data_IF_046842185314
#
_entry.id   IF_046842185314
#
_cell.length_a   1.000
_cell.length_b   1.000
_cell.length_c   1.000
_cell.angle_alpha   90.00
_cell.angle_beta   90.00
_cell.angle_gamma   90.00
#
_symmetry.space_group_name_H-M   'P 1'
#
loop_
_entity.id
_entity.type
_entity.pdbx_description
1 polymer ?
#
# COMPACT_ATOMS: atom_id res chain seq x y z
N UNK A 1 18.47 -35.72 -2.59
CA UNK A 1 18.62 -34.52 -3.30
C UNK A 1 17.91 -33.66 -4.01
N UNK A 2 16.84 -32.92 -3.43
CA UNK A 2 15.59 -32.13 -4.24
C UNK A 2 16.20 -30.85 -4.80
N UNK A 3 16.78 -30.73 -5.55
CA UNK A 3 16.67 -29.63 -6.53
C UNK A 3 15.38 -28.74 -6.58
N UNK A 4 14.84 -28.16 -5.69
CA UNK A 4 13.73 -27.04 -6.20
C UNK A 4 14.34 -25.86 -7.16
N UNK A 5 14.07 -26.30 -8.55
CA UNK A 5 14.45 -24.84 -9.54
C UNK A 5 13.10 -24.39 -8.98
N UNK A 6 14.08 -22.84 -8.69
CA UNK A 6 12.83 -21.37 -8.24
C UNK A 6 12.22 -21.22 -9.93
N UNK A 7 11.02 -21.28 -10.19
CA UNK A 7 11.46 -20.14 -11.58
C UNK A 7 10.89 -19.29 -11.65
N UNK A 8 11.64 -18.11 -12.08
CA UNK A 8 11.60 -16.83 -11.99
C UNK A 8 10.61 -16.35 -13.31
N UNK A 9 9.73 -16.41 -13.46
CA UNK A 9 8.72 -15.86 -14.60
C UNK A 9 8.98 -14.99 -15.52
N UNK A 10 9.63 -13.95 -15.03
CA UNK A 10 10.48 -12.81 -15.91
C UNK A 10 11.19 -12.02 -14.62
N UNK A 11 12.24 -11.18 -14.74
CA UNK A 11 12.68 -10.13 -13.89
C UNK A 11 12.57 -8.61 -14.85
N UNK A 12 11.58 -7.72 -14.11
CA UNK A 12 11.53 -6.61 -14.79
C UNK A 12 10.64 -6.21 -15.98
N UNK A 13 9.40 -6.78 -15.71
CA UNK A 13 8.29 -6.81 -16.76
C UNK A 13 8.03 -5.29 -16.08
N UNK A 14 8.12 -4.08 -17.09
CA UNK A 14 7.18 -3.27 -16.69
C UNK A 14 5.75 -3.33 -17.16
N UNK A 15 5.31 -3.77 -15.84
CA UNK A 15 3.30 -4.02 -15.72
C UNK A 15 2.92 -2.42 -16.27
N UNK A 16 2.62 -2.38 -17.44
CA UNK A 16 1.87 -1.36 -18.13
C UNK A 16 0.47 -1.95 -18.07
N UNK A 17 -0.40 -0.96 -17.92
CA UNK A 17 -1.64 -1.31 -18.52
C UNK A 17 -2.44 -2.37 -19.25
N UNK A 18 -1.25 -2.44 -20.62
CA UNK A 18 -1.80 -3.26 -21.22
C UNK A 18 -1.30 -4.87 -20.98
N UNK A 19 -0.05 -5.01 -20.22
CA UNK A 19 0.54 -6.24 -20.00
C UNK A 19 -0.28 -7.05 -18.63
N UNK A 20 -1.44 -6.10 -17.95
CA UNK A 20 -2.15 -6.58 -16.78
C UNK A 20 -3.46 -7.07 -17.71
N UNK A 21 -3.93 -6.02 -18.93
CA UNK A 21 -4.75 -6.38 -19.41
C UNK A 21 -4.61 -7.90 -20.27
N UNK A 22 -3.17 -7.90 -20.88
CA UNK A 22 -2.75 -9.67 -21.41
C UNK A 22 -2.42 -10.66 -20.48
N UNK A 23 -1.82 -10.61 -18.59
CA UNK A 23 -2.04 -11.23 -17.76
C UNK A 23 -3.55 -11.65 -17.29
N UNK A 24 -4.35 -10.73 -17.17
CA UNK A 24 -5.90 -11.14 -17.12
C UNK A 24 -6.29 -11.77 -17.74
N UNK A 25 -6.39 -11.18 -18.91
CA UNK A 25 -6.78 -12.52 -19.98
C UNK A 25 -6.60 -13.73 -20.47
N UNK A 26 -5.00 -13.89 -20.35
CA UNK A 26 -4.27 -14.96 -19.78
C UNK A 26 -5.38 -15.74 -19.05
N UNK A 27 -5.18 -15.66 -17.60
CA UNK A 27 -4.90 -15.93 -16.77
C UNK A 27 -6.73 -15.81 -16.43
N UNK A 28 -7.88 -15.46 -17.33
CA UNK A 28 -9.30 -15.66 -17.35
C UNK A 28 -9.10 -17.07 -18.36
N UNK A 29 -8.85 -16.73 -19.75
CA UNK A 29 -8.22 -18.00 -20.49
C UNK A 29 -8.24 -19.44 -20.32
N UNK A 30 -7.28 -19.38 -18.97
CA UNK A 30 -6.81 -20.50 -18.48
C UNK A 30 -7.66 -21.09 -17.65
N UNK A 31 -8.34 -20.06 -16.64
CA UNK A 31 -9.44 -20.27 -15.83
C UNK A 31 -10.89 -20.51 -15.88
N UNK A 32 -10.90 -20.16 -16.94
CA UNK A 32 -12.40 -20.30 -17.53
C UNK A 32 -12.11 -19.84 -18.94
N UNK A 33 -11.60 -20.70 -19.89
CA UNK A 33 -11.77 -20.68 -21.42
C UNK A 33 -13.62 -20.91 -21.91
N UNK A 34 -13.42 -19.77 -22.25
CA UNK A 34 -15.18 -19.53 -23.08
C UNK A 34 -14.93 -20.83 -23.25
N UNK A 35 -16.14 -21.79 -22.43
CA UNK A 35 -16.65 -23.13 -22.13
C UNK A 35 -17.28 -23.33 -21.02
N UNK A 36 -17.66 -22.39 -20.25
CA UNK A 36 -18.85 -22.26 -19.49
C UNK A 36 -20.63 -22.42 -19.81
N UNK A 37 -20.42 -22.44 -21.22
CA UNK A 37 -21.71 -22.97 -22.17
C UNK A 37 -21.19 -24.00 -23.04
N UNK A 38 -20.56 -24.76 -23.01
CA UNK A 38 -20.38 -26.15 -23.89
C UNK A 38 -21.59 -26.57 -24.31
N UNK A 39 -22.48 -26.12 -25.68
CA UNK A 39 -23.03 -26.74 -26.31
C UNK A 39 -22.13 -28.40 -26.94
N UNK A 40 -22.70 -29.43 -27.12
CA UNK A 40 -22.00 -30.45 -27.59
C UNK A 40 -21.95 -29.91 -28.88
N UNK A 41 -21.18 -29.50 -29.51
CA UNK A 41 -20.66 -30.26 -31.18
C UNK A 41 -21.89 -29.82 -32.04
N UNK A 42 -22.02 -28.35 -32.08
CA UNK A 42 -23.03 -27.80 -33.17
C UNK A 42 -22.84 -28.17 -34.60
N UNK A 43 -22.97 -29.19 -35.48
CA UNK A 43 -22.73 -29.36 -36.65
C UNK A 43 -23.20 -27.95 -37.64
N UNK A 44 -23.81 -27.28 -37.04
CA UNK A 44 -24.71 -25.84 -37.99
C UNK A 44 -23.87 -24.61 -37.68
N UNK A 45 -22.32 -24.54 -36.88
CA UNK A 45 -21.41 -23.72 -37.07
C UNK A 45 -20.82 -23.45 -37.83
N UNK A 46 -20.53 -22.08 -38.83
CA UNK A 46 -19.75 -22.03 -40.18
C UNK A 46 -18.24 -22.45 -39.63
N UNK A 47 -17.35 -22.70 -40.93
CA UNK A 47 -15.53 -22.85 -41.01
C UNK A 47 -15.03 -22.26 -40.55
N UNK A 48 -15.51 -20.74 -40.26
CA UNK A 48 -14.32 -20.17 -40.06
C UNK A 48 -14.47 -19.38 -38.18
N UNK A 49 -15.57 -20.03 -37.38
CA UNK A 49 -15.85 -20.37 -35.88
C UNK A 49 -15.15 -21.52 -35.16
N UNK A 50 -15.42 -22.73 -36.40
CA UNK A 50 -14.56 -23.48 -35.94
C UNK A 50 -13.33 -24.15 -36.18
N UNK A 51 -12.25 -23.22 -37.31
CA UNK A 51 -11.11 -22.82 -37.03
C UNK A 51 -11.00 -22.29 -35.81
N UNK A 52 -11.39 -20.88 -35.77
CA UNK A 52 -11.07 -20.21 -34.39
C UNK A 52 -11.21 -21.24 -32.68
N UNK A 53 -12.19 -21.80 -33.01
CA UNK A 53 -12.04 -23.34 -32.25
C UNK A 53 -10.76 -24.04 -32.38
N UNK A 54 -10.65 -24.83 -33.39
CA UNK A 54 -9.27 -25.55 -33.53
C UNK A 54 -8.26 -25.01 -32.86
N UNK A 55 -7.78 -23.66 -33.17
CA UNK A 55 -6.49 -22.54 -32.73
C UNK A 55 -7.03 -22.59 -31.43
N UNK A 56 -7.80 -22.32 -30.94
CA UNK A 56 -7.96 -21.39 -28.82
C UNK A 56 -7.44 -23.08 -28.67
N UNK A 57 -8.30 -24.25 -29.36
CA UNK A 57 -7.39 -25.71 -28.32
C UNK A 57 -6.45 -26.04 -28.45
N UNK A 58 -5.48 -25.85 -29.63
CA UNK A 58 -4.35 -25.86 -29.78
C UNK A 58 -3.12 -25.22 -29.00
N UNK A 59 -3.93 -23.96 -28.80
CA UNK A 59 -3.30 -22.52 -27.62
C UNK A 59 -3.36 -23.11 -26.18
N UNK A 60 -4.63 -23.46 -25.88
CA UNK A 60 -5.03 -24.02 -24.65
C UNK A 60 -3.88 -25.54 -24.34
N UNK A 61 -3.76 -26.27 -25.37
CA UNK A 61 -3.03 -27.90 -24.78
C UNK A 61 -1.45 -27.34 -25.11
N UNK A 62 -1.20 -26.50 -25.83
CA UNK A 62 0.24 -26.09 -25.78
C UNK A 62 0.93 -24.99 -24.89
N UNK A 63 -0.66 -24.34 -23.98
CA UNK A 63 -0.08 -23.34 -22.91
C UNK A 63 0.65 -24.21 -22.07
N UNK A 64 2.04 -23.48 -21.77
CA UNK A 64 2.95 -23.93 -20.37
C UNK A 64 2.52 -23.73 -18.79
N UNK A 65 1.50 -22.65 -18.92
CA UNK A 65 0.46 -22.23 -18.12
C UNK A 65 -0.43 -23.27 -17.63
N UNK A 66 -0.88 -24.19 -17.91
CA UNK A 66 -1.96 -24.86 -17.79
C UNK A 66 -2.50 -25.72 -16.43
N UNK A 67 -0.76 -25.47 -16.19
CA UNK A 67 -0.74 -26.25 -14.79
C UNK A 67 -0.68 -24.85 -13.82
N UNK A 68 -1.20 -23.72 -13.60
CA UNK A 68 -1.18 -22.53 -12.91
C UNK A 68 -2.35 -22.26 -12.26
N UNK A 69 -2.38 -23.32 -11.04
CA UNK A 69 -4.07 -24.03 -10.41
C UNK A 69 -3.71 -22.62 -9.24
N UNK A 70 -4.41 -21.53 -9.89
CA UNK A 70 -4.34 -20.35 -8.76
C UNK A 70 -5.97 -19.79 -8.84
N UNK A 71 -6.07 -20.02 -7.68
CA UNK A 71 -7.58 -19.80 -6.65
C UNK A 71 -8.18 -17.84 -6.69
N UNK A 72 -6.91 -17.53 -6.78
CA UNK A 72 -6.82 -15.76 -6.58
C UNK A 72 -5.33 -15.16 -7.40
N UNK A 73 -5.32 -14.12 -7.89
CA UNK A 73 -4.73 -13.30 -8.43
C UNK A 73 -4.71 -11.95 -8.09
N UNK A 74 -3.82 -11.11 -7.53
CA UNK A 74 -3.77 -9.37 -6.71
C UNK A 74 -2.44 -8.39 -7.65
N UNK A 75 -3.11 -7.58 -8.22
CA UNK A 75 -2.73 -6.90 -9.45
C UNK A 75 -2.06 -5.33 -8.85
N UNK A 76 -1.07 -4.90 -8.44
CA UNK A 76 -0.76 -3.76 -7.98
C UNK A 76 -0.80 -2.89 -9.10
N UNK A 77 -1.37 -1.63 -8.80
CA UNK A 77 -0.90 -0.72 -10.27
C UNK A 77 -0.80 1.17 -10.12
N UNK A 78 0.06 1.61 -10.08
CA UNK A 78 0.19 2.93 -9.74
C UNK A 78 -0.60 3.53 -10.50
N UNK A 79 -1.05 3.74 -11.69
CA UNK A 79 -1.42 4.94 -12.15
C UNK A 79 -3.21 4.75 -12.65
N UNK A 80 -3.69 3.71 -11.84
CA UNK A 80 -5.21 3.51 -12.62
C UNK A 80 -4.82 1.68 -12.61
N UNK A 81 -6.61 1.47 -12.16
CA UNK A 81 -6.58 -0.30 -12.53
C UNK A 81 -7.41 -0.38 -14.52
N UNK A 82 -7.21 -1.63 -14.69
CA UNK A 82 -7.63 -1.64 -15.91
C UNK A 82 -9.27 -2.35 -15.85
N UNK A 83 -9.75 -2.15 -14.80
CA UNK A 83 -11.28 -2.30 -14.97
C UNK A 83 -11.55 -4.04 -15.15
N UNK A 84 -10.97 -4.82 -15.11
CA UNK A 84 -11.24 -6.26 -15.64
C UNK A 84 -11.14 -7.18 -14.17
N UNK A 85 -11.06 -6.77 -13.15
CA UNK A 85 -10.86 -7.46 -11.98
C UNK A 85 -12.41 -7.84 -11.48
N UNK A 86 -12.51 -8.79 -10.80
CA UNK A 86 -13.74 -8.99 -10.18
C UNK A 86 -14.44 -7.94 -9.36
N UNK A 87 -12.91 -7.62 -8.41
CA UNK A 87 -12.69 -6.60 -7.51
C UNK A 87 -11.77 -5.23 -7.96
N UNK A 88 -12.13 -3.81 -8.22
CA UNK A 88 -11.65 -3.31 -8.43
C UNK A 88 -11.43 -2.26 -7.20
N UNK A 89 -9.91 -2.48 -6.86
CA UNK A 89 -9.62 -1.41 -5.52
C UNK A 89 -9.00 -0.28 -5.71
N UNK A 90 -9.48 1.04 -4.81
CA UNK A 90 -9.21 2.20 -5.31
C UNK A 90 -9.19 2.32 -3.60
N UNK A 91 -7.71 2.59 -3.08
CA UNK A 91 -7.09 2.54 -1.31
C UNK A 91 -7.55 4.32 -1.43
N UNK A 92 -6.64 5.32 -2.07
CA UNK A 92 -6.70 6.79 -1.67
C UNK A 92 -6.73 6.98 -3.19
N UNK A 93 -7.27 8.72 -3.04
CA UNK A 93 -6.44 9.89 -3.92
C UNK A 93 -6.02 10.94 -3.15
N UNK A 94 -5.11 10.81 -2.30
CA UNK A 94 -4.76 11.46 -2.02
C UNK A 94 -3.94 13.27 -2.69
N UNK A 95 -4.08 13.34 -3.77
CA UNK A 95 -3.68 14.40 -4.94
C UNK A 95 -4.27 14.15 -6.24
N UNK A 96 -4.75 15.06 -6.73
CA UNK A 96 -5.63 14.97 -8.28
C UNK A 96 -4.36 15.89 -8.94
N UNK A 97 -2.70 15.05 -9.01
CA UNK A 97 -1.92 15.86 -9.72
C UNK A 97 -1.82 15.49 -11.25
N UNK A 98 -1.75 16.75 -12.03
CA UNK A 98 -1.44 16.46 -13.68
C UNK A 98 -0.80 14.69 -14.51
N UNK A 99 -1.12 14.05 -15.02
CA UNK A 99 -0.35 13.25 -15.78
C UNK A 99 -0.41 13.66 -17.28
N UNK A 100 0.20 12.72 -18.21
CA UNK A 100 0.48 12.49 -19.56
C UNK A 100 0.20 14.02 -20.30
N UNK A 101 1.33 14.82 -19.37
CA UNK A 101 1.76 16.06 -20.12
C UNK A 101 0.68 16.68 -19.91
N UNK A 102 -0.09 16.92 -18.86
CA UNK A 102 -1.18 17.92 -18.37
C UNK A 102 -2.27 17.40 -19.46
N UNK A 103 -2.71 16.31 -20.03
CA UNK A 103 -3.80 15.60 -20.93
C UNK A 103 -5.01 15.18 -19.72
N UNK A 104 -4.76 14.56 -18.66
CA UNK A 104 -4.93 13.98 -17.93
C UNK A 104 -4.55 14.31 -16.62
N UNK A 105 -5.19 13.84 -15.49
CA UNK A 105 -4.89 13.42 -14.62
C UNK A 105 -4.90 12.11 -13.51
N UNK A 106 -5.05 11.85 -11.97
CA UNK A 106 -4.80 10.74 -11.57
C UNK A 106 -6.21 10.04 -11.20
N UNK A 107 -7.05 11.36 -11.40
CA UNK A 107 -8.57 10.98 -10.84
C UNK A 107 -9.40 10.47 -12.47
N UNK A 108 -9.10 10.85 -13.18
CA UNK A 108 -9.53 10.01 -14.60
C UNK A 108 -8.86 8.81 -14.74
N UNK A 109 -7.56 8.93 -14.36
CA UNK A 109 -7.09 7.34 -14.61
C UNK A 109 -7.71 6.49 -13.41
N UNK A 110 -7.59 6.68 -11.85
CA UNK A 110 -8.13 6.12 -11.55
C UNK A 110 -9.70 5.51 -11.49
N UNK A 111 -10.40 6.83 -11.74
CA UNK A 111 -12.02 6.39 -12.45
C UNK A 111 -12.22 4.72 -13.13
N UNK A 112 -11.47 4.73 -13.56
CA UNK A 112 -11.67 3.17 -14.33
C UNK A 112 -11.59 2.10 -13.31
N UNK A 113 -11.44 1.96 -11.97
CA UNK A 113 -12.01 1.37 -11.18
C UNK A 113 -13.05 0.96 -11.09
N UNK A 114 -14.09 1.61 -11.11
CA UNK A 114 -15.63 1.43 -11.08
C UNK A 114 -16.07 0.99 -12.95
N UNK A 115 -15.43 0.68 -13.43
CA UNK A 115 -15.30 -0.96 -14.88
C UNK A 115 -15.75 -1.99 -14.13
N UNK A 116 -14.94 -2.21 -12.80
CA UNK A 116 -15.12 -3.56 -12.31
C UNK A 116 -16.57 -3.73 -11.73
N UNK A 117 -17.02 -5.48 -11.87
CA UNK A 117 -18.18 -5.56 -10.68
C UNK A 117 -18.38 -5.23 -9.54
N UNK A 118 -17.43 -5.65 -9.37
CA UNK A 118 -17.55 -4.92 -7.43
C UNK A 118 -16.60 -3.96 -7.55
N UNK A 119 -16.84 -2.89 -6.42
CA UNK A 119 -15.55 -1.94 -6.29
C UNK A 119 -15.30 -1.60 -4.90
N UNK A 120 -14.08 -1.76 -4.22
CA UNK A 120 -13.78 -1.46 -2.97
C UNK A 120 -12.86 -0.15 -3.23
N UNK A 121 -13.89 0.99 -1.85
CA UNK A 121 -12.71 2.65 -2.72
C UNK A 121 -12.95 3.18 -0.74
N UNK A 122 -12.08 4.09 -0.76
CA UNK A 122 -12.74 5.01 0.60
C UNK A 122 -13.26 6.12 0.51
N UNK A 123 -14.05 5.96 1.45
CA UNK A 123 -15.45 6.81 1.59
C UNK A 123 -14.96 8.20 1.49
N UNK A 124 -14.42 8.38 1.70
CA UNK A 124 -13.27 9.85 2.04
C UNK A 124 -13.24 10.48 0.41
N UNK A 125 -12.23 9.13 -0.59
CA UNK A 125 -11.78 9.47 -1.83
C UNK A 125 -13.01 10.11 -2.60
N UNK A 126 -13.84 8.51 -2.13
CA UNK A 126 -15.17 8.17 -3.09
C UNK A 126 -16.11 10.25 -2.78
N UNK A 127 -16.54 10.10 -1.62
CA UNK A 127 -17.30 11.65 -1.92
C UNK A 127 -16.34 12.84 -2.49
N UNK A 128 -15.30 12.68 -2.19
CA UNK A 128 -14.54 14.02 -2.62
C UNK A 128 -14.11 13.83 -4.47
N UNK A 129 -14.08 12.73 -4.60
CA UNK A 129 -13.52 12.65 -6.15
C UNK A 129 -14.65 12.11 -6.81
N UNK A 130 -15.44 11.23 -6.48
CA UNK A 130 -16.00 11.03 -7.40
C UNK A 130 -18.01 10.69 -7.14
N UNK A 131 -18.46 11.93 -6.76
CA UNK A 131 -19.83 11.95 -6.04
C UNK A 131 -21.11 11.38 -6.91
N UNK A 132 -20.62 11.72 -8.22
CA UNK A 132 -21.32 10.97 -9.26
C UNK A 132 -21.56 9.54 -9.34
N UNK A 133 -20.27 8.76 -9.51
CA UNK A 133 -20.09 7.18 -9.50
C UNK A 133 -20.52 7.11 -7.80
N UNK A 134 -20.31 7.60 -7.00
CA UNK A 134 -20.91 6.93 -5.63
C UNK A 134 -22.45 7.02 -5.82
N UNK A 135 -23.26 7.75 -6.63
CA UNK A 135 -24.58 7.66 -6.90
C UNK A 135 -24.77 6.48 -8.03
N UNK A 136 -24.44 6.85 -9.07
CA UNK A 136 -24.41 5.74 -10.55
C UNK A 136 -24.32 3.93 -10.35
N UNK A 137 -23.09 3.92 -9.11
CA UNK A 137 -22.20 2.70 -8.84
C UNK A 137 -22.98 1.98 -7.66
N UNK A 138 -24.08 2.83 -7.01
CA UNK A 138 -24.17 2.47 -4.96
C UNK A 138 -24.21 1.01 -5.04
N UNK A 139 -24.83 0.54 -6.10
CA UNK A 139 -25.30 -0.68 -5.74
C UNK A 139 -23.80 -2.07 -6.15
N UNK A 140 -23.02 -1.41 -6.53
CA UNK A 140 -21.10 -2.33 -6.19
C UNK A 140 -20.51 -1.76 -5.57
N UNK A 141 -20.43 -0.46 -4.78
CA UNK A 141 -19.82 -0.04 -4.08
C UNK A 141 -19.57 -0.55 -2.64
N UNK A 142 -18.04 -1.36 -2.30
CA UNK A 142 -18.23 -1.31 -0.75
C UNK A 142 -17.00 -0.13 -0.25
N UNK A 143 -17.27 0.63 0.94
CA UNK A 143 -16.95 1.65 1.15
C UNK A 143 -15.59 1.04 2.35
N UNK A 144 -15.02 1.78 2.69
CA UNK A 144 -14.31 2.13 3.79
C UNK A 144 -13.90 3.45 4.56
N UNK A 145 -13.50 3.63 5.66
CA UNK A 145 -13.23 4.78 6.21
C UNK A 145 -12.78 4.70 7.53
N UNK A 146 -11.83 5.24 8.22
CA UNK A 146 -11.15 5.13 9.62
C UNK A 146 -12.33 5.30 10.38
N UNK A 147 -13.64 6.31 10.09
CA UNK A 147 -14.62 6.43 11.67
C UNK A 147 -15.76 7.10 10.90
N UNK A 148 -15.64 7.14 9.88
CA UNK A 148 -17.45 7.57 8.82
C UNK A 148 -18.01 6.25 8.91
N UNK A 149 -18.89 6.34 9.87
CA UNK A 149 -19.98 5.80 9.94
C UNK A 149 -21.17 5.10 8.73
N UNK A 150 -21.15 6.23 7.74
CA UNK A 150 -21.37 6.07 6.47
C UNK A 150 -21.15 4.81 5.61
N UNK A 151 -19.37 4.87 5.70
CA UNK A 151 -18.75 4.00 4.98
C UNK A 151 -19.45 2.54 5.61
N UNK A 152 -19.59 1.22 4.56
CA UNK A 152 -19.84 0.05 4.32
C UNK A 152 -18.73 -0.67 5.55
N UNK A 153 -17.49 0.16 5.98
CA UNK A 153 -16.91 -0.76 6.86
C UNK A 153 -15.81 0.63 7.76
N UNK A 154 -15.73 0.32 8.67
CA UNK A 154 -14.98 1.33 9.50
C UNK A 154 -14.77 1.24 10.66
N UNK A 155 -13.83 1.83 11.49
CA UNK A 155 -13.10 1.68 13.25
C UNK A 155 -14.45 1.85 14.10
N UNK A 156 -14.53 1.20 14.91
CA UNK A 156 -15.46 1.70 15.99
C UNK A 156 -14.53 2.44 16.91
N UNK A 157 -13.21 1.78 17.08
CA UNK A 157 -12.38 1.96 17.88
C UNK A 157 -10.82 1.52 17.54
N UNK A 158 -9.72 2.34 18.02
CA UNK A 158 -8.64 1.80 17.34
C UNK A 158 -7.94 2.20 18.85
N UNK A 159 -6.75 1.18 19.06
CA UNK A 159 -6.45 1.41 20.02
C UNK A 159 -4.29 1.64 19.62
N UNK A 160 -3.68 2.34 19.26
CA UNK A 160 -2.42 2.37 18.49
C UNK A 160 -1.61 2.00 19.55
N UNK A 161 -0.84 0.74 19.05
CA UNK A 161 0.37 0.47 19.14
C UNK A 161 1.32 0.24 18.50
N UNK A 162 2.69 0.48 18.72
CA UNK A 162 3.79 0.32 17.83
C UNK A 162 3.91 -1.04 17.24
N UNK A 163 3.59 -1.90 18.36
CA UNK A 163 3.57 -3.66 17.65
C UNK A 163 2.60 -3.80 17.33
N UNK A 164 1.80 -3.80 17.77
CA UNK A 164 0.24 -4.84 17.64
C UNK A 164 -0.85 -3.54 17.74
N UNK A 165 -1.03 -2.92 16.83
CA UNK A 165 -2.59 -1.94 16.97
C UNK A 165 -3.99 -2.83 17.16
N UNK A 166 -4.75 -2.80 18.26
CA UNK A 166 -5.54 -3.41 18.09
C UNK A 166 -7.00 -2.59 17.70
N UNK A 167 -7.90 -2.88 16.64
CA UNK A 167 -9.19 -1.89 16.13
C UNK A 167 -10.00 -3.00 15.92
N UNK A 168 -11.47 -2.36 16.14
CA UNK A 168 -12.99 -3.03 16.28
C UNK A 168 -13.47 -2.46 15.14
N UNK A 169 -13.56 -3.29 14.47
CA UNK A 169 -13.89 -3.12 12.51
C UNK A 169 -15.65 -3.24 12.84
N UNK A 170 -16.33 -2.35 12.45
CA UNK A 170 -17.81 -2.74 12.19
C UNK A 170 -17.72 -3.00 10.69
N UNK A 171 -18.72 -3.52 10.51
CA UNK A 171 -19.17 -4.26 8.57
C UNK A 171 -20.98 -3.84 8.58
N UNK A 172 -21.22 -2.89 7.59
CA UNK A 172 -22.85 -3.14 7.16
C UNK A 172 -22.95 -3.18 6.06
N UNK A 173 -23.81 -3.47 5.35
CA UNK A 173 -24.82 -3.46 4.15
C UNK A 173 -23.45 -4.25 2.89
N UNK A 174 -22.29 -4.63 3.38
CA UNK A 174 -21.36 -5.17 2.48
C UNK A 174 -21.48 -6.10 1.72
N UNK A 175 -21.58 -6.16 0.72
CA UNK A 175 -21.76 -6.85 -0.64
C UNK A 175 -20.65 -7.25 -1.22
N UNK A 176 -21.18 -8.98 -1.20
CA UNK A 176 -20.27 -9.98 -1.55
C UNK A 176 -20.11 -10.52 -2.91
N UNK A 177 -19.21 -10.70 -4.22
CA UNK A 177 -18.67 -11.23 -4.98
C UNK A 177 -20.39 -12.22 -5.12
N UNK A 178 -21.14 -12.76 -4.77
CA UNK A 178 -21.81 -13.89 -4.93
C UNK A 178 -23.01 -12.93 -4.31
N UNK A 179 -22.97 -11.74 -4.31
CA UNK A 179 -24.44 -11.22 -4.23
C UNK A 179 -25.39 -11.45 -2.63
N UNK A 180 -24.33 -11.75 -1.65
CA UNK A 180 -24.95 -11.61 -0.54
C UNK A 180 -24.47 -10.47 0.01
N UNK A 181 -25.33 -9.42 0.82
CA UNK A 181 -25.00 -8.55 1.91
C UNK A 181 -25.01 -9.36 3.18
N UNK A 182 -24.09 -8.62 3.40
CA UNK A 182 -22.91 -9.30 5.40
C UNK A 182 -23.01 -8.37 6.19
N UNK A 183 -23.17 -8.14 7.15
CA UNK A 183 -23.04 -7.56 8.70
C UNK A 183 -22.52 -7.99 9.98
N UNK A 184 -21.71 -7.51 10.44
CA UNK A 184 -20.75 -7.71 11.23
C UNK A 184 -20.04 -7.15 12.11
N UNK A 185 -19.05 -7.74 12.89
CA UNK A 185 -18.00 -7.04 13.36
C UNK A 185 -16.72 -8.01 13.33
N UNK A 186 -15.28 -7.68 13.37
CA UNK A 186 -14.54 -8.10 13.87
C UNK A 186 -13.29 -7.55 14.83
N UNK A 187 -12.52 -8.48 15.49
CA UNK A 187 -11.27 -7.87 16.07
C UNK A 187 -10.36 -7.81 15.36
N UNK A 188 -9.58 -7.04 15.23
CA UNK A 188 -8.10 -7.28 14.54
C UNK A 188 -7.26 -6.24 15.46
N UNK A 189 -5.78 -7.30 15.70
CA UNK A 189 -5.11 -7.39 16.15
C UNK A 189 -3.66 -7.00 15.12
N UNK A 190 -3.13 -6.54 14.66
CA UNK A 190 -2.05 -6.66 13.88
C UNK A 190 -1.37 -5.29 13.75
N UNK A 191 -0.07 -5.61 13.25
CA UNK A 191 1.62 -4.37 12.76
C UNK A 191 0.70 -3.03 12.10
N UNK A 192 0.10 -1.86 12.62
CA UNK A 192 -0.84 -1.03 11.94
C UNK A 192 -0.35 0.23 13.04
N UNK A 193 1.44 0.78 12.95
CA UNK A 193 1.15 1.74 13.95
C UNK A 193 0.89 3.43 13.69
N UNK A 194 0.26 3.30 12.52
CA UNK A 194 -0.09 4.68 12.44
C UNK A 194 -1.46 4.50 11.53
N UNK A 195 -2.50 5.66 11.57
CA UNK A 195 -3.85 5.86 10.47
C UNK A 195 -3.82 5.16 9.42
N UNK A 196 -2.78 5.57 8.79
CA UNK A 196 -2.92 5.29 6.48
C UNK A 196 -2.57 3.59 7.16
N UNK A 197 -1.81 3.10 8.05
CA UNK A 197 -1.90 0.95 8.12
C UNK A 197 -3.22 0.96 8.40
N UNK A 198 -4.03 1.48 9.33
CA UNK A 198 -5.51 0.73 9.46
C UNK A 198 -6.07 0.97 8.33
N UNK A 199 -6.09 2.44 7.51
CA UNK A 199 -6.55 2.41 6.42
C UNK A 199 -6.01 1.21 5.33
N UNK A 200 -4.95 0.88 5.01
CA UNK A 200 -4.24 -0.44 4.18
C UNK A 200 -5.40 -1.72 4.56
N UNK A 201 -5.28 -1.64 5.83
CA UNK A 201 -6.15 -2.94 6.34
C UNK A 201 -7.60 -2.66 6.54
N UNK A 202 -7.56 -1.91 6.35
CA UNK A 202 -9.64 -1.83 6.24
C UNK A 202 -10.21 -1.82 4.24
N UNK A 203 -9.01 -1.56 3.60
CA UNK A 203 -8.93 -1.96 2.60
C UNK A 203 -8.50 -3.16 2.01
N UNK A 204 -7.93 -4.20 2.75
CA UNK A 204 -7.65 -5.53 3.00
C UNK A 204 -8.63 -6.16 3.68
N UNK A 205 -9.30 -5.98 4.15
CA UNK A 205 -10.57 -6.29 4.68
C UNK A 205 -11.65 -6.67 4.42
N UNK A 206 -11.81 -5.19 3.64
CA UNK A 206 -12.88 -5.09 3.29
C UNK A 206 -12.93 -6.05 1.72
N UNK A 207 -11.84 -5.79 1.59
CA UNK A 207 -11.48 -6.62 0.05
C UNK A 207 -12.25 -8.20 0.35
N UNK A 208 -11.15 -9.14 1.51
CA UNK A 208 -11.08 -10.46 2.02
C UNK A 208 -13.24 -10.43 2.28
N UNK A 209 -13.69 -9.69 2.81
CA UNK A 209 -15.07 -9.23 3.11
C UNK A 209 -15.70 -9.83 1.77
N UNK A 210 -15.82 -8.71 1.00
CA UNK A 210 -16.49 -8.77 -0.19
C UNK A 210 -16.07 -10.02 -1.15
N UNK A 211 -15.19 -11.05 -1.02
CA UNK A 211 -14.64 -12.17 -1.42
C UNK A 211 -15.39 -13.02 -0.80
N UNK A 212 -15.97 -12.78 0.10
CA UNK A 212 -16.81 -14.19 0.84
C UNK A 212 -15.87 -14.97 1.99
N UNK A 213 -14.35 -14.70 2.11
CA UNK A 213 -13.31 -14.85 3.36
C UNK A 213 -14.41 -14.75 4.73
N UNK A 214 -14.25 -15.75 5.70
CA UNK A 214 -14.59 -15.66 7.31
C UNK A 214 -13.55 -15.03 7.93
N UNK A 215 -14.15 -14.33 8.58
CA UNK A 215 -13.55 -13.19 9.75
C UNK A 215 -12.31 -13.82 10.36
N UNK A 216 -12.04 -14.92 10.66
CA UNK A 216 -11.36 -15.91 11.59
C UNK A 216 -9.94 -15.95 10.65
N UNK A 217 -10.27 -16.25 9.01
CA UNK A 217 -9.55 -16.46 8.60
C UNK A 217 -8.06 -14.87 8.27
N UNK A 218 -9.18 -14.01 8.03
CA UNK A 218 -8.86 -12.30 7.98
C UNK A 218 -8.49 -12.15 9.12
N UNK A 219 -8.23 -12.56 10.58
CA UNK A 219 -7.94 -12.16 12.06
C UNK A 219 -6.35 -13.07 11.65
N UNK A 220 -6.75 -14.31 11.41
CA UNK A 220 -5.05 -14.82 11.53
C UNK A 220 -4.29 -14.39 10.10
N UNK A 221 -4.42 -13.96 9.06
CA UNK A 221 -3.75 -13.38 8.07
C UNK A 221 -3.34 -12.24 8.90
N UNK A 222 -3.75 -11.62 9.06
CA UNK A 222 -4.01 -9.83 9.78
C UNK A 222 -2.96 -9.58 10.93
N UNK A 223 -2.67 -10.36 11.77
CA UNK A 223 -2.12 -10.83 12.74
C UNK A 223 -0.71 -11.36 12.58
N UNK A 224 -0.68 -12.39 11.82
CA UNK A 224 0.93 -12.67 11.03
C UNK A 224 1.33 -11.60 10.05
N UNK A 225 0.56 -10.44 9.66
CA UNK A 225 1.55 -9.56 9.06
C UNK A 225 2.50 -8.90 9.79
N UNK A 226 3.59 -8.66 8.64
CA UNK A 226 5.14 -7.96 9.83
C UNK A 226 5.33 -6.60 9.08
N UNK A 227 4.58 -6.57 8.32
CA UNK A 227 5.13 -5.67 6.89
C UNK A 227 5.81 -5.76 5.74
N UNK A 228 6.35 -4.72 5.25
CA UNK A 228 6.84 -4.71 4.13
C UNK A 228 8.07 -4.17 3.92
N UNK A 229 9.48 -4.95 3.51
CA UNK A 229 10.76 -4.42 3.33
C UNK A 229 10.46 -3.21 2.90
N UNK A 230 11.31 -2.32 3.93
CA UNK A 230 11.41 -0.69 3.47
C UNK A 230 10.15 0.30 3.38
N UNK A 231 8.69 0.34 4.02
CA UNK A 231 7.84 0.05 4.53
C UNK A 231 7.19 -0.42 5.90
N UNK A 232 7.86 0.91 6.97
CA UNK A 232 7.56 0.86 7.97
C UNK A 232 7.83 -0.34 8.60
N UNK A 233 9.34 -0.94 8.09
CA UNK A 233 9.77 -2.75 8.62
C UNK A 233 10.46 -2.65 10.21
N UNK A 234 10.44 -3.00 11.47
CA UNK A 234 10.80 -3.21 12.15
C UNK A 234 11.62 -4.39 12.67
N UNK A 235 13.24 -4.03 13.11
CA UNK A 235 14.46 -4.72 13.06
C UNK A 235 14.64 -4.76 14.56
N UNK A 236 14.87 -5.75 15.03
CA UNK A 236 15.79 -6.08 16.05
C UNK A 236 17.33 -5.37 16.03
N UNK A 237 17.85 -4.74 16.79
CA UNK A 237 19.69 -4.09 16.51
C UNK A 237 20.33 -4.49 17.85
N UNK A 238 19.62 -4.52 18.57
CA UNK A 238 20.40 -5.36 20.29
C UNK A 238 19.23 -5.76 21.09
N UNK A 239 19.43 -7.58 20.79
CA UNK A 239 18.07 -8.01 21.56
C UNK A 239 18.40 -7.88 23.13
N UNK A 240 19.47 -7.90 23.66
CA UNK A 240 19.91 -8.43 25.03
C UNK A 240 18.96 -6.66 25.86
N UNK A 241 19.48 -5.55 24.83
CA UNK A 241 18.66 -4.36 25.60
C UNK A 241 17.54 -4.06 24.94
N UNK A 242 16.53 -4.42 24.04
CA UNK A 242 15.89 -4.50 23.30
C UNK A 242 15.37 -3.12 22.51
N UNK A 243 16.80 -3.10 21.86
CA UNK A 243 17.01 -1.80 20.87
C UNK A 243 16.30 -2.41 19.57
N UNK A 244 15.38 -1.65 19.24
CA UNK A 244 14.52 -2.05 17.65
C UNK A 244 15.10 -0.10 16.47
N UNK A 245 15.09 -0.57 15.30
CA UNK A 245 15.26 0.45 14.60
C UNK A 245 14.02 0.10 13.85
N UNK A 246 12.86 1.17 13.14
CA UNK A 246 11.58 1.07 12.49
C UNK A 246 12.33 1.72 11.18
N UNK A 247 12.23 1.27 9.91
CA UNK A 247 13.01 1.92 8.85
C UNK A 247 12.21 2.20 7.76
N UNK A 248 12.43 3.64 7.44
CA UNK A 248 10.90 4.29 6.54
C UNK A 248 12.09 4.58 5.27
N UNK A 249 12.29 3.66 4.61
CA UNK A 249 13.26 3.59 3.38
C UNK A 249 12.82 3.15 2.27
N UNK A 250 12.48 4.81 1.61
CA UNK A 250 11.39 4.36 -0.17
C UNK A 250 11.98 5.88 -0.65
N UNK A 251 12.41 5.43 -2.17
CA UNK A 251 12.95 6.82 -2.46
C UNK A 251 11.77 7.79 -2.92
N UNK A 252 10.35 7.38 -3.07
CA UNK A 252 9.47 8.17 -3.18
C UNK A 252 9.11 8.86 -1.83
N UNK A 253 10.10 9.02 -0.57
CA UNK A 253 9.22 9.39 0.52
C UNK A 253 8.71 10.66 0.26
N UNK A 254 7.40 11.02 0.18
CA UNK A 254 7.55 12.46 0.67
C UNK A 254 6.99 13.17 1.79
N UNK A 255 7.03 14.52 2.29
CA UNK A 255 6.59 15.06 3.34
C UNK A 255 5.94 14.67 4.14
N UNK A 256 4.38 14.42 3.57
CA UNK A 256 3.58 13.83 4.46
C UNK A 256 3.54 12.16 4.69
N UNK A 257 4.30 11.56 4.19
CA UNK A 257 4.84 10.00 4.81
C UNK A 257 6.08 10.61 5.90
N UNK A 258 6.75 11.17 5.86
CA UNK A 258 7.59 11.91 6.87
C UNK A 258 6.96 11.80 8.06
N UNK A 259 6.45 12.99 8.11
CA UNK A 259 5.35 14.05 9.43
C UNK A 259 4.40 12.49 9.85
N UNK A 260 4.07 11.77 8.82
CA UNK A 260 2.70 10.19 9.70
C UNK A 260 3.67 8.87 10.11
N UNK A 261 5.16 9.64 9.58
CA UNK A 261 6.03 8.27 10.18
C UNK A 261 6.40 9.01 11.37
N UNK A 262 6.83 10.25 12.06
CA UNK A 262 6.92 10.75 12.91
C UNK A 262 5.88 10.81 14.18
N UNK A 263 4.46 10.81 13.87
CA UNK A 263 3.18 10.67 14.09
C UNK A 263 3.27 9.16 14.89
N UNK A 264 3.64 8.18 14.20
CA UNK A 264 3.84 7.05 14.68
C UNK A 264 4.05 6.78 16.50
N UNK A 265 5.46 7.63 16.59
CA UNK A 265 6.34 7.14 17.79
C UNK A 265 6.14 8.67 18.54
N UNK A 266 4.93 9.91 18.80
CA UNK A 266 4.94 11.20 18.80
C UNK A 266 4.69 11.03 20.53
N UNK A 267 3.95 9.78 21.08
CA UNK A 267 3.62 10.01 22.61
C UNK A 267 4.81 9.00 22.96
N UNK A 268 5.88 8.58 22.36
CA UNK A 268 7.22 7.53 22.83
C UNK A 268 8.19 8.15 23.05
N UNK A 269 8.63 8.81 23.91
CA UNK A 269 10.43 9.40 24.29
C UNK A 269 11.53 8.43 24.36
N UNK A 270 11.42 7.13 23.70
CA UNK A 270 12.25 6.14 23.47
C UNK A 270 13.30 6.08 22.52
N UNK A 271 12.68 7.04 21.62
CA UNK A 271 13.05 6.73 19.90
C UNK A 271 14.12 8.19 19.65
N UNK A 272 14.92 7.69 18.97
CA UNK A 272 15.40 8.76 17.87
C UNK A 272 15.29 8.77 16.83
N UNK A 273 15.26 10.22 16.22
CA UNK A 273 14.21 10.42 14.69
C UNK A 273 15.78 11.05 14.00
N UNK A 274 16.04 10.18 13.34
CA UNK A 274 17.45 10.04 12.04
C UNK A 274 16.64 10.03 10.40
N UNK A 275 16.74 11.37 10.58
CA UNK A 275 16.50 11.64 8.89
C UNK A 275 17.05 12.48 7.91
N UNK A 276 17.15 11.38 6.98
CA UNK A 276 18.53 11.62 5.65
C UNK A 276 17.88 11.88 4.60
N UNK A 277 19.17 11.79 3.10
CA UNK A 277 18.62 11.14 1.78
C UNK A 277 19.42 12.01 0.94
N UNK A 278 18.90 11.34 -0.25
CA UNK A 278 20.32 12.20 -1.94
C UNK A 278 19.16 12.52 -2.41
N UNK A 279 19.70 13.70 -2.92
CA UNK A 279 18.48 13.83 -3.83
C UNK A 279 18.44 13.48 -5.62
N UNK A 280 17.62 13.32 -6.23
CA UNK A 280 17.83 12.83 -7.38
C UNK A 280 17.54 11.47 -7.89
N UNK A 281 16.72 11.14 -6.37
CA UNK A 281 16.22 9.48 -6.56
C UNK A 281 14.82 9.29 -7.22
N UNK A 282 14.16 10.32 -7.40
CA UNK A 282 12.50 10.50 -8.39
C UNK A 282 12.29 11.68 -8.61
N UNK A 283 11.62 11.62 -9.88
CA UNK A 283 10.82 12.69 -10.46
C UNK A 283 10.69 14.23 -9.53
N UNK A 284 9.30 14.00 -8.13
CA UNK A 284 9.37 14.79 -7.55
C UNK A 284 10.27 14.98 -6.36
N UNK A 285 10.78 16.11 -5.81
CA UNK A 285 11.60 16.64 -4.36
C UNK A 285 10.24 16.62 -3.70
N UNK A 286 11.21 16.30 -2.14
CA UNK A 286 10.77 16.58 -0.77
C UNK A 286 10.54 17.74 -0.61
N UNK A 287 9.17 18.50 -0.64
CA UNK A 287 8.81 19.96 0.23
C UNK A 287 9.46 20.37 1.47
N UNK A 288 11.02 20.61 1.11
CA UNK A 288 11.30 20.79 2.95
C UNK A 288 11.35 21.91 3.78
N UNK A 289 10.61 23.41 2.39
CA UNK A 289 9.79 24.15 3.31
C UNK A 289 9.38 23.81 4.08
N UNK A 290 7.93 23.27 3.79
CA UNK A 290 7.15 22.47 4.29
C UNK A 290 7.65 21.69 5.23
N UNK A 291 8.06 20.64 5.10
CA UNK A 291 8.96 19.56 6.67
C UNK A 291 9.68 20.20 7.20
N UNK A 292 10.36 21.24 7.01
CA UNK A 292 11.12 21.79 8.38
C UNK A 292 10.22 22.86 8.96
N UNK A 293 9.32 23.23 8.53
CA UNK A 293 8.52 23.82 9.42
C UNK A 293 7.77 22.66 10.14
N UNK A 294 7.15 21.42 9.78
CA UNK A 294 6.67 20.53 10.92
C UNK A 294 7.92 20.18 11.80
N UNK A 295 9.29 20.05 11.03
CA UNK A 295 9.78 19.67 12.40
C UNK A 295 10.30 20.70 13.16
N UNK A 296 10.26 21.71 13.49
CA UNK A 296 10.55 22.87 13.93
C UNK A 296 9.38 22.88 14.73
N UNK A 297 8.04 22.56 14.88
CA UNK A 297 6.27 22.65 15.53
C UNK A 297 7.11 21.51 16.24
N UNK A 298 6.99 20.10 15.71
CA UNK A 298 7.06 19.13 16.72
C UNK A 298 8.49 18.91 17.51
N UNK A 299 9.29 19.83 17.35
CA UNK A 299 10.51 19.64 18.52
C UNK A 299 10.20 20.78 19.13
N UNK A 300 9.45 21.77 19.20
CA UNK A 300 8.75 22.93 19.88
C UNK A 300 8.21 22.15 20.79
N UNK A 301 7.06 21.37 20.64
CA UNK A 301 5.51 21.00 21.33
C UNK A 301 6.57 19.62 21.87
N UNK A 302 7.72 19.05 21.83
CA UNK A 302 7.94 17.78 22.43
C UNK A 302 9.67 17.73 22.33
N UNK A 303 9.91 18.86 23.55
CA UNK A 303 11.53 19.38 24.05
C UNK A 303 12.43 17.87 24.16
N UNK A 304 11.73 16.65 24.38
CA UNK A 304 12.51 15.61 24.84
C UNK A 304 13.31 14.56 23.69
N UNK A 305 12.43 15.42 22.75
CA UNK A 305 12.69 14.27 21.41
C UNK A 305 13.91 14.89 20.48
N UNK A 306 14.69 13.88 20.20
CA UNK A 306 15.95 13.54 19.83
C UNK A 306 15.83 13.49 18.22
N UNK A 307 16.50 14.21 17.56
CA UNK A 307 16.72 14.69 16.07
C UNK A 307 18.26 14.44 15.61
N UNK A 308 18.46 13.34 14.34
CA UNK A 308 19.72 13.98 14.15
C UNK A 308 19.61 13.78 12.47
N UNK A 309 20.03 14.69 12.28
CA UNK A 309 19.54 15.10 10.19
C UNK A 309 21.25 14.29 9.72
N UNK A 310 21.25 13.41 8.39
CA UNK A 310 22.03 12.88 7.70
C UNK A 310 22.14 13.31 6.05
N UNK A 311 23.18 13.14 5.42
CA UNK A 311 23.51 13.15 4.38
C UNK A 311 23.09 14.61 4.12
N UNK A 312 22.80 15.11 2.25
CA UNK A 312 22.33 16.14 1.72
C UNK A 312 21.57 16.82 1.82
N UNK A 313 20.39 15.81 2.13
CA UNK A 313 19.12 16.38 2.91
C UNK A 313 18.67 17.08 4.50
N UNK A 314 19.52 16.40 4.79
CA UNK A 314 19.48 16.47 6.40
C UNK A 314 20.40 17.95 6.66
N UNK A 315 21.18 17.96 5.95
CA UNK A 315 21.67 19.49 6.06
C UNK A 315 21.06 20.51 5.43
N UNK A 316 19.98 20.16 4.17
CA UNK A 316 19.33 21.54 4.14
C UNK A 316 18.15 21.66 4.58
N UNK A 317 17.68 20.68 5.34
CA UNK A 317 16.90 21.09 6.79
C UNK A 317 17.24 21.30 7.61
N UNK A 318 18.35 21.40 8.46
CA UNK A 318 19.28 21.82 9.45
C UNK A 318 19.33 23.53 9.03
N UNK A 319 19.95 23.80 7.97
CA UNK A 319 20.24 25.14 7.69
C UNK A 319 18.27 25.81 7.43
N UNK A 320 17.49 24.97 7.50
CA UNK A 320 16.67 25.81 6.83
C UNK A 320 15.42 25.51 8.80
N UNK A 321 15.79 24.79 9.29
CA UNK A 321 15.54 24.69 10.78
C UNK A 321 15.69 25.66 11.29
N UNK A 322 16.88 25.55 11.45
CA UNK A 322 18.32 27.01 12.50
C UNK A 322 17.56 28.35 11.48
N UNK A 323 16.94 28.82 10.64
CA UNK A 323 16.84 30.13 10.29
C UNK A 323 15.34 30.57 10.71
N UNK A 324 14.53 29.42 11.36
CA UNK A 324 13.30 29.56 11.93
C UNK A 324 13.46 29.79 13.74
N UNK A 325 14.77 29.35 14.44
CA UNK A 325 15.25 28.68 15.34
C UNK A 325 15.36 29.78 15.73
N UNK A 326 14.12 30.90 16.52
CA UNK A 326 13.91 31.64 17.44
C UNK A 326 14.28 31.38 18.91
N UNK A 327 14.14 30.11 19.32
CA UNK A 327 14.12 29.29 20.43
C UNK A 327 14.94 28.38 20.85
N UNK A 328 16.16 28.48 19.93
CA UNK A 328 17.56 27.41 20.48
C UNK A 328 17.54 26.11 19.75
N UNK A 329 16.82 25.52 19.43
CA UNK A 329 16.79 24.04 18.88
C UNK A 329 17.90 23.76 18.88
N UNK A 330 18.63 22.25 19.68
CA UNK A 330 19.39 22.31 19.09
C UNK A 330 20.14 20.84 18.09
N UNK A 331 19.87 21.45 16.64
CA UNK A 331 19.60 20.47 16.07
C UNK A 331 21.07 19.83 15.47
N UNK A 332 21.41 18.74 15.46
CA UNK A 332 22.64 17.49 15.11
C UNK A 332 22.35 16.97 13.59
N UNK A 333 23.74 17.06 12.98
CA UNK A 333 23.51 17.28 11.46
C UNK A 333 25.47 16.07 11.93
N UNK A 334 25.07 14.95 11.46
CA UNK A 334 26.13 13.67 10.93
C UNK A 334 25.51 13.59 9.81
N UNK A 335 26.93 13.13 8.85
CA UNK A 335 27.34 13.13 7.65
C UNK A 335 26.69 11.95 7.19
N UNK A 336 27.37 10.72 8.62
CA UNK A 336 27.16 9.22 7.94
C UNK A 336 25.94 8.70 8.88
N UNK A 337 24.77 8.40 8.49
CA UNK A 337 23.96 8.05 9.05
C UNK A 337 24.62 6.75 9.57
N UNK A 338 25.05 5.55 9.72
CA UNK A 338 25.70 4.95 10.16
C UNK A 338 26.48 5.33 11.79
N UNK A 339 26.51 6.39 11.77
CA UNK A 339 27.03 7.07 12.59
C UNK A 339 26.61 7.56 13.90
N UNK A 340 25.12 8.24 12.99
CA UNK A 340 23.95 8.63 13.68
C UNK A 340 23.05 7.45 14.29
N UNK A 341 23.11 6.09 13.93
CA UNK A 341 22.55 5.22 14.30
C UNK A 341 23.45 4.57 15.81
N UNK A 342 24.39 4.99 15.74
CA UNK A 342 25.84 4.47 16.59
C UNK A 342 25.23 5.26 17.79
N UNK A 343 25.23 6.28 17.38
CA UNK A 343 24.64 7.47 18.68
C UNK A 343 23.66 7.02 19.14
N UNK A 344 22.25 6.75 18.59
CA UNK A 344 21.35 6.20 19.07
C UNK A 344 21.32 4.78 19.95
N UNK A 345 22.18 3.56 19.58
CA UNK A 345 22.37 2.54 19.79
C UNK A 345 23.41 2.90 21.34
N UNK A 346 23.99 3.95 21.10
CA UNK A 346 25.68 3.66 22.47
C UNK A 346 24.61 5.02 23.28
N UNK A 347 23.26 5.38 23.22
CA UNK A 347 22.55 5.82 24.27
C UNK A 347 21.30 5.02 24.57
N UNK A 348 21.08 3.80 24.46
CA UNK A 348 20.39 3.29 24.99
C UNK A 348 18.58 3.64 24.12
N UNK A 349 18.65 3.87 23.24
CA UNK A 349 17.61 4.67 22.22
C UNK A 349 17.10 3.53 20.93
N UNK A 350 16.14 3.66 20.96
CA UNK A 350 15.18 2.96 19.88
C UNK A 350 15.28 4.11 18.73
N UNK A 351 15.16 3.27 17.36
CA UNK A 351 15.78 4.40 16.48
C UNK A 351 14.39 4.47 14.91
N UNK A 352 13.77 5.22 14.71
CA UNK A 352 12.77 5.77 13.74
C UNK A 352 13.70 6.60 12.71
N UNK A 353 14.48 5.47 11.91
CA UNK A 353 14.96 5.89 10.78
C UNK A 353 14.17 6.08 8.96
N UNK A 354 14.36 7.18 8.70
CA UNK A 354 13.38 8.00 7.86
C UNK A 354 14.53 7.88 7.06
N UNK A 355 14.62 7.06 5.71
CA UNK A 355 16.06 7.46 4.38
C UNK A 355 15.30 7.55 3.11
N UNK A 356 15.81 8.67 2.22
CA UNK A 356 15.39 8.68 1.22
C UNK A 356 16.63 8.21 0.48
N UNK A 357 16.52 7.05 -0.27
CA UNK A 357 17.61 6.15 -0.99
C UNK A 357 16.63 5.15 -2.38
N UNK A 358 18.02 5.12 -3.28
CA UNK A 358 17.39 4.05 -4.12
C UNK A 358 17.32 3.21 -3.75
N UNK A 359 15.99 1.70 -4.70
CA UNK A 359 15.66 1.02 -4.45
C UNK A 359 16.99 -0.26 -4.40
N UNK A 360 17.69 0.32 -5.80
CA UNK A 360 19.16 -0.52 -5.67
C UNK A 360 20.05 -0.47 -4.72
N UNK A 361 19.80 0.17 -3.35
CA UNK A 361 20.88 0.58 -2.32
C UNK A 361 19.84 -0.32 -1.22
N UNK A 362 18.34 -0.89 -1.25
CA UNK A 362 17.40 -1.13 -0.20
C UNK A 362 18.13 -2.70 0.21
N UNK A 363 18.47 -3.18 -1.06
CA UNK A 363 18.40 -4.56 -1.22
C UNK A 363 20.43 -5.11 -0.49
N UNK A 364 21.22 -3.95 -0.23
CA UNK A 364 22.16 -3.83 0.29
C UNK A 364 22.76 -3.97 1.49
N UNK A 365 21.65 -3.68 2.46
CA UNK A 365 21.74 -3.09 3.77
C UNK A 365 21.89 -4.08 4.64
#
# INVERSE_FOLDING_TARGET
DGNEQKIILQKDISITPANIINAIQLAKKIANPKCSTFPICDKNLDLEERMEESDIQEEFNENPYADLNYEMAIFENSLGICGLADIGILTNLVENYSIAKGKSDARNAKRQVFKSPSVVIEYETLNEFYPNEKEEYKDKINSFSLNDTYANVYCESIDYDIDNTHSKVIYHDLKTIDGKIINGMIDIGCFAPGSHHILNVLAATTTALALGIDDETIQNALSNFKGIDGRTNVREIDAKNGLRIIEEINPGINTKAIESSINMIRDIDNYYIIIGGKYGVTCEEIDEEKLSKFIHEYLTNNPKANLILTDELGKSLEKKINAMNEKQLKIEHIEDYHEAQRIAIDNNKNILFIYRSNYSQVSKR
#
